data_IF_177532042824
#
_entry.id   IF_177532042824
#
_cell.length_a   1.000
_cell.length_b   1.000
_cell.length_c   1.000
_cell.angle_alpha   90.00
_cell.angle_beta   90.00
_cell.angle_gamma   90.00
#
_symmetry.space_group_name_H-M   'P 1'
#
loop_
_entity.id
_entity.type
_entity.pdbx_description
1 polymer ?
#
# COMPACT_ATOMS: atom_id res chain seq x y z
N UNK A 1 -16.56 44.15 -44.59
CA UNK A 1 -15.85 43.52 -44.00
C UNK A 1 -14.86 44.23 -42.78
N UNK A 2 -14.68 45.48 -42.44
CA UNK A 2 -13.62 45.81 -41.29
C UNK A 2 -14.47 45.54 -39.94
N UNK A 3 -15.91 45.27 -39.83
CA UNK A 3 -16.43 45.48 -38.61
C UNK A 3 -16.61 44.00 -37.64
N UNK A 4 -16.63 42.53 -39.02
CA UNK A 4 -16.00 40.89 -38.41
C UNK A 4 -14.77 41.16 -37.88
N UNK A 5 -14.07 42.12 -38.17
CA UNK A 5 -12.70 41.38 -37.61
C UNK A 5 -12.29 42.24 -36.09
N UNK A 6 -13.22 43.44 -35.65
CA UNK A 6 -13.48 43.89 -34.28
C UNK A 6 -14.36 43.31 -33.29
N UNK A 7 -14.74 42.24 -33.99
CA UNK A 7 -15.90 41.36 -33.37
C UNK A 7 -14.86 39.99 -32.94
N UNK A 8 -14.06 39.38 -33.50
CA UNK A 8 -13.20 38.63 -33.54
C UNK A 8 -12.02 38.86 -32.50
N UNK A 9 -11.25 40.19 -32.69
CA UNK A 9 -10.53 40.70 -31.93
C UNK A 9 -10.78 41.01 -30.38
N UNK A 10 -12.35 40.91 -30.09
CA UNK A 10 -12.80 41.39 -28.53
C UNK A 10 -13.23 39.62 -27.64
N UNK A 11 -13.09 38.61 -28.37
CA UNK A 11 -13.53 36.92 -28.22
C UNK A 11 -11.59 36.46 -27.98
N UNK A 12 -10.68 36.96 -28.41
CA UNK A 12 -9.54 36.79 -27.96
C UNK A 12 -9.15 37.03 -26.69
N UNK A 13 -9.89 37.68 -25.50
CA UNK A 13 -9.06 38.11 -24.26
C UNK A 13 -10.52 37.15 -23.41
N UNK A 14 -11.50 36.10 -24.13
CA UNK A 14 -12.27 35.53 -22.87
C UNK A 14 -11.47 33.99 -23.34
N UNK A 15 -10.23 33.84 -24.04
CA UNK A 15 -9.68 32.23 -23.79
C UNK A 15 -8.43 32.47 -22.99
N UNK A 16 -8.04 33.61 -22.80
CA UNK A 16 -7.01 33.41 -21.38
C UNK A 16 -7.77 33.62 -20.03
N UNK A 17 -8.55 32.31 -19.70
CA UNK A 17 -9.05 31.96 -18.13
C UNK A 17 -8.36 30.90 -17.50
N UNK A 18 -7.65 31.62 -16.95
CA UNK A 18 -7.54 30.81 -15.10
C UNK A 18 -6.63 29.57 -15.41
N UNK A 19 -5.51 29.54 -15.87
CA UNK A 19 -4.73 28.55 -14.99
C UNK A 19 -4.57 28.38 -14.13
N UNK A 20 -4.73 29.69 -13.08
CA UNK A 20 -5.28 29.47 -11.58
C UNK A 20 -6.34 28.61 -10.90
N UNK A 21 -7.32 28.12 -11.97
CA UNK A 21 -9.00 27.98 -11.52
C UNK A 21 -8.64 26.88 -11.38
N UNK A 22 -7.51 26.00 -12.12
CA UNK A 22 -7.33 24.17 -11.95
C UNK A 22 -5.66 23.78 -11.47
N UNK A 23 -5.39 25.08 -10.77
CA UNK A 23 -4.43 25.20 -9.81
C UNK A 23 -4.79 24.00 -9.03
N UNK A 24 -4.43 23.49 -8.19
CA UNK A 24 -4.85 22.57 -6.48
C UNK A 24 -4.46 23.44 -5.93
N UNK A 25 -5.54 23.96 -4.64
CA UNK A 25 -5.21 24.22 -3.90
C UNK A 25 -4.24 23.58 -2.80
N UNK A 26 -3.12 23.87 -2.89
CA UNK A 26 -1.87 23.05 -2.27
C UNK A 26 -1.85 23.31 -0.63
N UNK A 27 -2.65 24.67 -0.08
CA UNK A 27 -2.66 25.30 1.08
C UNK A 27 -3.67 23.83 1.87
N UNK A 28 -4.44 23.15 1.30
CA UNK A 28 -5.04 21.67 1.72
C UNK A 28 -4.77 20.93 1.29
N UNK A 29 -3.78 20.70 0.36
CA UNK A 29 -3.77 19.26 0.05
C UNK A 29 -1.80 19.12 0.62
N UNK A 30 -1.60 17.94 1.05
CA UNK A 30 -0.17 17.44 1.59
C UNK A 30 0.55 17.17 0.38
N UNK A 31 1.81 17.99 0.15
CA UNK A 31 2.25 17.22 -0.87
C UNK A 31 2.69 15.88 -0.64
N UNK A 32 3.31 14.77 -1.55
CA UNK A 32 3.87 13.66 -0.85
C UNK A 32 5.09 14.17 -0.40
N UNK A 33 5.85 15.07 -0.66
CA UNK A 33 7.30 15.65 -0.31
C UNK A 33 7.16 15.68 1.12
N UNK A 34 5.86 16.34 1.89
CA UNK A 34 5.96 16.99 2.98
C UNK A 34 4.88 16.23 4.11
N UNK A 35 4.95 14.79 3.60
CA UNK A 35 4.31 13.85 4.36
C UNK A 35 4.84 13.59 5.56
N UNK A 36 6.17 13.81 5.47
CA UNK A 36 6.65 13.19 6.88
C UNK A 36 7.82 14.20 7.70
N UNK A 37 7.15 15.59 7.91
CA UNK A 37 7.84 16.54 8.54
C UNK A 37 8.51 17.21 9.77
N UNK A 38 7.63 16.13 10.11
CA UNK A 38 7.83 16.31 11.68
C UNK A 38 8.05 14.86 12.28
N UNK A 39 8.74 15.01 13.92
CA UNK A 39 8.77 13.86 14.46
C UNK A 39 7.39 12.81 14.92
N UNK A 40 6.32 13.70 15.00
CA UNK A 40 4.92 13.64 15.43
C UNK A 40 4.70 12.60 14.42
N UNK A 41 4.39 13.57 13.30
CA UNK A 41 3.47 12.51 11.42
C UNK A 41 4.79 11.12 11.18
N UNK A 42 5.65 11.36 11.80
CA UNK A 42 6.61 10.08 11.79
C UNK A 42 5.96 9.05 12.62
N UNK A 43 6.06 9.22 13.78
CA UNK A 43 5.01 8.26 14.36
C UNK A 43 3.43 7.95 14.53
N UNK A 44 3.06 8.55 13.59
CA UNK A 44 2.01 8.56 13.48
C UNK A 44 1.68 8.02 12.07
N UNK A 45 2.60 8.08 10.92
CA UNK A 45 2.93 6.94 9.91
C UNK A 45 2.79 5.23 10.47
N UNK A 46 4.06 5.30 11.29
CA UNK A 46 4.03 4.03 11.69
C UNK A 46 2.98 3.81 12.30
N UNK A 47 1.80 4.51 12.69
CA UNK A 47 0.74 3.55 13.68
C UNK A 47 -0.06 3.48 12.38
N UNK A 48 -0.18 4.14 11.30
CA UNK A 48 -1.19 3.80 10.14
C UNK A 48 -0.64 2.85 8.76
N UNK A 49 0.82 2.20 9.07
CA UNK A 49 1.54 1.35 8.87
C UNK A 49 0.81 -0.26 9.81
N UNK A 50 1.15 0.08 11.16
CA UNK A 50 0.22 -1.09 12.09
C UNK A 50 -1.27 -0.82 11.85
N UNK A 51 -2.33 -0.16 10.97
CA UNK A 51 -3.37 -0.33 11.09
C UNK A 51 -3.55 -0.85 9.56
N UNK A 52 -3.06 -0.89 8.73
CA UNK A 52 -2.52 -1.62 7.56
C UNK A 52 -2.57 -3.18 7.76
N UNK A 53 -1.68 -3.17 8.99
CA UNK A 53 -1.88 -4.64 9.56
C UNK A 53 -2.78 -5.68 10.20
N UNK A 54 -3.62 -4.49 10.90
CA UNK A 54 -5.43 -5.28 11.51
C UNK A 54 -5.63 -5.13 10.01
N UNK A 55 -6.12 -4.20 9.53
CA UNK A 55 -6.58 -4.68 8.82
C UNK A 55 -6.71 -6.33 7.92
N UNK A 56 -5.43 -6.70 7.85
CA UNK A 56 -5.47 -8.23 7.13
C UNK A 56 -5.25 -9.36 8.10
N UNK A 57 -5.18 -8.88 9.46
CA UNK A 57 -4.73 -10.11 10.26
C UNK A 57 -6.36 -11.39 10.46
N UNK A 58 -7.46 -10.89 10.75
CA UNK A 58 -8.41 -11.76 10.49
C UNK A 58 -8.39 -12.38 9.36
N UNK A 59 -8.10 -12.34 8.28
CA UNK A 59 -8.21 -12.70 6.52
C UNK A 59 -7.01 -13.76 6.93
N UNK A 60 -5.56 -13.56 7.65
CA UNK A 60 -4.38 -14.65 7.68
C UNK A 60 -4.38 -15.64 9.00
N UNK A 61 -5.67 -15.40 9.98
CA UNK A 61 -5.45 -16.16 10.74
C UNK A 61 -7.29 -17.93 10.45
N UNK A 62 -8.29 -16.73 9.19
CA UNK A 62 -9.02 -17.52 8.68
C UNK A 62 -8.12 -19.04 7.70
N UNK A 63 -7.05 -18.31 7.08
CA UNK A 63 -6.68 -18.92 5.68
C UNK A 63 -5.89 -20.18 6.63
N UNK A 64 -5.06 -19.50 7.79
CA UNK A 64 -4.15 -20.55 8.23
C UNK A 64 -4.77 -21.20 8.74
N UNK A 65 -6.30 -20.98 9.46
CA UNK A 65 -7.04 -21.76 10.59
C UNK A 65 -7.79 -22.87 9.84
N UNK A 66 -8.35 -22.67 8.69
CA UNK A 66 -9.24 -23.08 7.95
C UNK A 66 -8.49 -24.04 6.87
N UNK A 67 -7.34 -24.18 7.08
CA UNK A 67 -6.00 -24.77 5.91
C UNK A 67 -5.65 -25.77 6.84
N UNK A 68 -5.39 -24.76 7.98
CA UNK A 68 -4.48 -26.06 9.31
C UNK A 68 -5.37 -26.77 10.00
N UNK A 69 -6.26 -27.01 9.36
CA UNK A 69 -7.50 -27.76 10.29
C UNK A 69 -7.44 -27.31 12.01
N UNK A 70 -7.74 -26.05 12.05
CA UNK A 70 -7.82 -25.64 13.41
C UNK A 70 -8.95 -25.36 13.37
N UNK A 71 -9.40 -24.68 12.52
CA UNK A 71 -11.35 -24.00 12.05
C UNK A 71 -11.89 -24.81 11.41
N UNK A 72 -13.22 -25.23 12.00
CA UNK A 72 -14.34 -25.42 10.89
C UNK A 72 -15.64 -24.42 10.78
N UNK A 73 -15.70 -24.43 9.07
CA UNK A 73 -16.88 -23.82 9.41
C UNK A 73 -17.93 -23.99 9.55
N UNK A 74 -19.22 -23.15 9.98
CA UNK A 74 -20.11 -23.64 10.92
C UNK A 74 -21.48 -23.51 9.65
N UNK A 75 -22.49 -24.26 9.74
CA UNK A 75 -23.51 -24.43 8.89
C UNK A 75 -23.83 -22.76 7.97
N UNK A 76 -23.89 -21.86 8.75
CA UNK A 76 -23.98 -20.71 8.35
C UNK A 76 -22.86 -19.88 8.02
N UNK A 77 -21.78 -20.26 7.92
CA UNK A 77 -20.19 -19.81 7.38
C UNK A 77 -20.57 -19.54 6.15
N UNK A 78 -20.14 -18.38 5.23
CA UNK A 78 -20.11 -17.68 3.89
C UNK A 78 -19.66 -18.96 3.30
N UNK A 79 -20.35 -18.75 2.18
CA UNK A 79 -19.21 -19.81 0.99
C UNK A 79 -17.99 -19.70 1.10
N UNK A 80 -17.21 -18.61 0.98
CA UNK A 80 -15.75 -18.05 0.46
C UNK A 80 -15.03 -18.98 1.90
N UNK A 81 -15.60 -18.96 3.33
CA UNK A 81 -15.01 -20.21 3.81
C UNK A 81 -14.89 -21.69 3.43
N UNK A 82 -16.24 -21.65 3.31
CA UNK A 82 -16.19 -23.16 2.65
C UNK A 82 -15.55 -23.65 1.52
N UNK A 83 -15.37 -22.54 0.29
CA UNK A 83 -14.01 -22.85 -0.53
C UNK A 83 -12.65 -23.15 0.19
N UNK A 84 -12.26 -22.07 1.12
CA UNK A 84 -11.06 -22.15 1.49
C UNK A 84 -11.08 -23.50 2.71
N UNK A 85 -12.10 -23.90 2.92
CA UNK A 85 -11.85 -25.08 3.91
C UNK A 85 -11.96 -26.44 3.30
N UNK A 86 -12.49 -26.44 2.11
CA UNK A 86 -12.27 -27.60 1.31
C UNK A 86 -11.19 -27.31 -0.37
N UNK A 87 -9.96 -26.59 -0.12
CA UNK A 87 -9.39 -25.84 -0.71
C UNK A 87 -9.82 -25.51 -2.50
N UNK A 88 -11.08 -25.22 -2.51
CA UNK A 88 -11.34 -24.85 -4.21
C UNK A 88 -11.34 -23.89 -4.50
N UNK A 89 -10.61 -22.56 -3.50
CA UNK A 89 -10.03 -21.48 -3.63
C UNK A 89 -8.58 -21.35 -4.70
N UNK A 90 -7.80 -22.67 -4.34
CA UNK A 90 -6.45 -22.87 -5.02
C UNK A 90 -6.97 -23.22 -6.20
N UNK A 91 -7.85 -23.67 -7.04
CA UNK A 91 -8.73 -24.23 -8.26
C UNK A 91 -8.95 -23.07 -9.09
N UNK A 92 -9.36 -21.37 -8.64
CA UNK A 92 -9.47 -20.36 -9.25
C UNK A 92 -8.90 -19.19 -8.59
N UNK A 93 -9.24 -18.04 -9.86
CA UNK A 93 -8.22 -17.48 -9.32
C UNK A 93 -8.57 -16.51 -7.87
N UNK A 94 -7.47 -16.53 -7.20
CA UNK A 94 -7.55 -16.06 -5.83
C UNK A 94 -8.50 -14.53 -5.46
N UNK A 95 -8.89 -13.47 -6.21
CA UNK A 95 -10.04 -12.69 -6.43
C UNK A 95 -11.34 -12.93 -6.35
N UNK A 96 -11.61 -14.10 -7.27
CA UNK A 96 -12.59 -14.63 -6.71
C UNK A 96 -13.55 -14.99 -5.59
N UNK A 97 -12.23 -15.02 -4.52
CA UNK A 97 -12.89 -15.30 -3.35
C UNK A 97 -11.83 -14.37 -2.13
N UNK A 98 -13.11 -13.02 -2.06
CA UNK A 98 -12.37 -12.05 -1.18
C UNK A 98 -11.24 -12.48 0.00
N UNK A 99 -11.62 -13.95 0.50
CA UNK A 99 -10.93 -14.65 1.98
C UNK A 99 -9.48 -14.24 1.79
N UNK A 100 -9.39 -14.91 0.25
CA UNK A 100 -8.04 -16.14 -0.14
C UNK A 100 -6.86 -14.70 -1.27
N UNK A 101 -7.76 -13.47 -1.26
CA UNK A 101 -7.20 -12.29 -2.27
C UNK A 101 -5.69 -11.77 -1.66
N UNK A 102 -5.03 -12.29 -2.06
CA UNK A 102 -3.51 -11.90 -1.25
C UNK A 102 -3.72 -10.23 -1.16
N UNK A 103 -4.18 -9.28 -1.95
CA UNK A 103 -3.91 -7.82 -1.86
C UNK A 103 -3.54 -7.19 -0.55
N UNK A 104 -4.32 -7.89 0.27
CA UNK A 104 -4.30 -7.12 1.59
C UNK A 104 -2.47 -7.12 2.29
N UNK A 105 -1.86 -8.16 2.20
CA UNK A 105 -0.92 -8.30 2.50
C UNK A 105 -0.08 -7.41 1.32
N UNK A 106 -0.27 -7.38 0.53
CA UNK A 106 0.64 -6.48 -0.68
C UNK A 106 0.51 -5.02 -0.14
N UNK A 107 -0.36 -4.78 0.16
CA UNK A 107 -0.88 -3.45 0.73
C UNK A 107 0.15 -3.33 2.13
N UNK A 108 0.42 -4.21 2.89
CA UNK A 108 1.25 -4.07 4.11
C UNK A 108 2.77 -3.82 3.50
N UNK A 109 3.07 -4.98 2.76
CA UNK A 109 4.19 -4.72 1.95
C UNK A 109 4.44 -3.37 1.65
N UNK A 110 3.73 -2.61 0.56
CA UNK A 110 4.24 -1.71 -0.59
C UNK A 110 3.76 -0.13 0.16
N UNK A 111 2.76 -0.18 1.63
CA UNK A 111 2.93 0.83 2.34
C UNK A 111 4.06 0.62 4.05
N UNK A 112 4.86 -0.52 3.60
CA UNK A 112 5.60 -0.67 4.92
C UNK A 112 6.90 0.03 3.28
N UNK A 113 7.03 0.11 2.38
CA UNK A 113 8.40 0.86 1.37
C UNK A 113 8.14 1.99 1.32
N UNK A 114 6.98 2.45 1.04
CA UNK A 114 6.74 3.61 1.19
C UNK A 114 6.86 4.44 2.42
N UNK A 115 6.53 4.12 3.81
CA UNK A 115 6.70 4.66 4.88
C UNK A 115 8.26 4.71 5.12
N UNK A 116 9.39 3.76 4.64
CA UNK A 116 10.69 3.48 5.00
C UNK A 116 11.32 4.11 4.04
N UNK A 117 10.80 5.04 2.62
CA UNK A 117 11.51 5.99 1.92
C UNK A 117 11.13 7.07 3.27
N UNK A 118 10.23 7.88 3.53
CA UNK A 118 9.93 8.98 3.80
C UNK A 118 10.60 8.85 5.29
N UNK A 119 11.24 7.76 6.12
CA UNK A 119 11.77 7.80 6.98
C UNK A 119 13.16 8.10 6.55
N UNK A 120 13.73 7.55 5.52
CA UNK A 120 14.97 7.89 5.48
C UNK A 120 14.85 9.33 5.00
N UNK A 121 14.33 10.30 4.31
CA UNK A 121 14.44 11.09 3.55
C UNK A 121 14.28 12.54 5.09
N UNK A 122 13.41 11.77 5.96
CA UNK A 122 12.99 12.08 7.13
C UNK A 122 14.63 12.65 7.49
N UNK A 123 14.83 11.44 7.84
CA UNK A 123 16.61 11.55 8.74
C UNK A 123 17.91 12.26 8.01
N UNK A 124 17.51 12.01 6.79
CA UNK A 124 18.74 13.42 6.02
C UNK A 124 18.31 14.13 6.09
N UNK A 125 17.20 14.73 6.07
CA UNK A 125 17.05 16.39 6.47
C UNK A 125 16.98 16.99 7.99
N UNK A 126 16.72 15.46 8.82
CA UNK A 126 16.88 16.23 10.16
C UNK A 126 17.58 15.06 11.19
N UNK A 127 18.98 15.28 10.96
CA UNK A 127 20.27 14.24 11.08
C UNK A 127 20.11 13.94 12.97
N UNK A 128 19.59 14.92 13.75
CA UNK A 128 19.70 15.01 15.12
C UNK A 128 18.68 14.94 15.56
N UNK A 129 17.44 14.78 15.19
CA UNK A 129 15.99 15.25 15.78
C UNK A 129 15.53 13.60 16.42
N UNK A 130 16.05 12.98 15.90
CA UNK A 130 15.92 11.08 16.12
C UNK A 130 17.48 10.77 16.97
N UNK A 131 16.84 10.47 17.70
CA UNK A 131 17.86 9.25 17.94
C UNK A 131 18.51 8.08 17.36
N UNK A 132 19.86 7.58 17.80
CA UNK A 132 20.13 6.09 16.68
C UNK A 132 18.77 5.27 16.88
N UNK A 133 18.41 5.21 18.66
CA UNK A 133 17.71 4.18 18.80
C UNK A 133 16.61 4.56 18.51
N UNK A 134 15.83 5.23 18.50
CA UNK A 134 14.36 5.31 18.10
C UNK A 134 14.26 4.76 16.38
N UNK A 135 15.79 5.68 15.65
CA UNK A 135 15.32 5.70 13.91
C UNK A 135 15.84 4.25 14.04
N UNK A 136 16.23 3.23 14.55
CA UNK A 136 16.73 1.85 14.26
C UNK A 136 15.44 1.18 14.69
N UNK A 137 14.83 1.58 15.74
CA UNK A 137 13.35 0.82 16.34
C UNK A 137 12.53 1.28 15.35
N UNK A 138 11.67 2.17 14.55
CA UNK A 138 11.40 2.94 13.80
C UNK A 138 11.45 1.65 12.10
N UNK A 139 12.37 2.04 11.91
CA UNK A 139 12.81 0.52 10.73
C UNK A 139 12.64 -0.52 10.74
N UNK A 140 13.15 -0.96 11.91
CA UNK A 140 12.75 -2.78 12.28
C UNK A 140 11.40 -2.52 12.41
N UNK A 141 10.33 -1.95 13.10
CA UNK A 141 9.15 -2.50 13.01
C UNK A 141 8.44 -1.82 11.95
N UNK A 142 8.86 -1.21 10.54
CA UNK A 142 8.26 -1.24 9.57
C UNK A 142 8.85 -2.38 8.66
N UNK A 143 10.23 -2.77 8.76
CA UNK A 143 10.83 -4.33 8.34
C UNK A 143 10.08 -5.07 8.88
N UNK A 144 9.76 -5.32 9.68
CA UNK A 144 8.48 -6.67 10.54
C UNK A 144 7.67 -6.97 10.55
N UNK A 145 6.76 -5.88 9.87
CA UNK A 145 5.32 -5.55 9.31
C UNK A 145 5.79 -6.16 7.67
N UNK A 146 6.77 -5.58 7.36
CA UNK A 146 7.04 -6.43 5.43
C UNK A 146 7.35 -7.51 5.79
N UNK A 147 8.35 -8.18 6.85
CA UNK A 147 8.47 -9.75 6.84
C UNK A 147 7.90 -10.66 7.03
N UNK A 148 6.51 -9.79 8.22
CA UNK A 148 5.57 -10.91 8.26
C UNK A 148 4.81 -11.09 6.85
N UNK A 149 4.10 -9.36 6.09
CA UNK A 149 3.75 -9.71 5.14
C UNK A 149 3.72 -10.88 4.28
N UNK A 150 5.16 -10.96 3.62
CA UNK A 150 5.96 -11.84 3.19
C UNK A 150 5.59 -13.31 3.68
N UNK A 151 5.86 -13.49 4.74
CA UNK A 151 6.29 -14.93 5.46
C UNK A 151 4.59 -15.23 5.57
N UNK A 152 3.47 -14.46 5.44
CA UNK A 152 1.93 -15.11 5.39
C UNK A 152 1.82 -15.43 3.42
N UNK A 153 2.52 -14.65 2.93
CA UNK A 153 2.50 -14.81 1.03
C UNK A 153 2.80 -16.03 1.05
N UNK A 154 4.13 -16.22 1.52
CA UNK A 154 4.63 -17.68 1.25
C UNK A 154 4.18 -18.81 1.67
N UNK A 155 3.68 -18.28 3.22
CA UNK A 155 2.71 -19.72 3.82
C UNK A 155 1.25 -20.17 3.41
N UNK A 156 0.98 -19.17 2.75
CA UNK A 156 -0.07 -19.22 2.55
C UNK A 156 -0.45 -19.42 0.63
N UNK A 157 0.23 -19.11 0.37
CA UNK A 157 0.17 -19.27 -1.16
C UNK A 157 1.30 -19.67 -2.18
N UNK A 158 2.39 -20.36 -1.14
CA UNK A 158 3.75 -20.52 -1.64
C UNK A 158 4.70 -19.82 -2.23
N UNK A 159 4.10 -18.81 -2.75
CA UNK A 159 4.84 -18.01 -3.68
C UNK A 159 4.70 -16.05 -3.28
N UNK A 160 5.74 -15.62 -3.99
CA UNK A 160 5.65 -13.77 -3.04
C UNK A 160 6.31 -13.13 -4.45
N UNK A 161 5.42 -12.50 -5.06
CA UNK A 161 6.23 -11.27 -6.10
C UNK A 161 6.87 -10.16 -5.18
N UNK A 162 8.58 -10.25 -5.46
CA UNK A 162 9.33 -9.06 -4.66
C UNK A 162 9.25 -8.11 -4.63
N UNK A 163 8.67 -7.18 -3.85
CA UNK A 163 8.60 -5.81 -4.15
C UNK A 163 9.28 -4.85 -3.22
N UNK A 164 10.11 -4.44 -3.59
CA UNK A 164 11.03 -3.60 -2.66
C UNK A 164 11.28 -1.67 -3.21
N UNK A 165 10.28 -1.41 -3.76
CA UNK A 165 10.31 0.10 -4.14
C UNK A 165 9.11 0.48 -3.76
N UNK A 166 9.19 2.04 -3.21
CA UNK A 166 7.88 2.39 -3.22
C UNK A 166 6.80 2.15 -4.04
N UNK A 167 5.24 2.73 -4.12
CA UNK A 167 4.24 2.08 -5.01
C UNK A 167 4.11 2.75 -6.35
N UNK A 168 4.47 4.55 -6.15
CA UNK A 168 4.51 4.96 -7.38
C UNK A 168 5.52 4.58 -8.11
N UNK A 169 6.52 3.82 -7.99
CA UNK A 169 7.89 3.30 -8.96
C UNK A 169 7.24 2.04 -9.79
N UNK A 170 5.95 1.19 -9.31
CA UNK A 170 5.71 0.19 -10.06
C UNK A 170 4.40 0.50 -11.16
N UNK A 171 5.38 -0.22 -12.28
CA UNK A 171 4.53 -0.14 -13.76
C UNK A 171 4.13 -1.11 -14.07
N UNK A 172 4.79 -2.57 -13.94
CA UNK A 172 4.84 -3.49 -14.79
C UNK A 172 4.94 -4.51 -13.26
N UNK A 173 4.48 -5.28 -13.16
CA UNK A 173 4.57 -6.24 -11.94
C UNK A 173 5.41 -7.76 -12.27
N UNK A 174 5.40 -8.03 -13.84
CA UNK A 174 5.99 -8.78 -14.62
C UNK A 174 7.17 -8.90 -14.39
N UNK A 175 7.88 -7.82 -14.29
CA UNK A 175 9.37 -7.58 -14.59
C UNK A 175 10.14 -7.58 -13.06
N UNK A 176 9.02 -8.04 -11.80
CA UNK A 176 9.92 -8.41 -10.31
C UNK A 176 9.93 -9.66 -10.33
N UNK A 177 10.96 -10.14 -9.32
CA UNK A 177 11.10 -11.26 -9.34
C UNK A 177 10.53 -12.15 -7.81
N UNK A 178 9.69 -13.69 -8.69
CA UNK A 178 8.65 -14.33 -7.34
C UNK A 178 9.73 -15.28 -6.73
N UNK A 179 9.47 -14.81 -5.43
CA UNK A 179 10.41 -15.30 -4.72
C UNK A 179 9.11 -16.83 -4.05
N UNK A 180 10.03 -17.94 -4.26
CA UNK A 180 8.79 -19.26 -3.97
C UNK A 180 9.60 -19.63 -1.99
N UNK A 181 8.72 -20.72 -1.52
CA UNK A 181 8.58 -20.27 0.02
C UNK A 181 10.07 -21.18 0.42
N UNK A 182 10.90 -21.67 -0.28
CA UNK A 182 12.15 -22.06 0.00
C UNK A 182 13.32 -21.22 -0.58
N UNK A 183 12.81 -19.81 -0.79
CA UNK A 183 13.82 -18.56 -1.00
C UNK A 183 13.68 -17.33 -0.34
N UNK A 184 12.34 -17.74 0.79
CA UNK A 184 12.31 -16.62 1.73
C UNK A 184 13.22 -16.64 3.21
#
# INVERSE_FOLDING_TARGET
>A
MKKKIYFLALLFPLLSGCDDFFAPNTDDTLLEKDYIGTSYELYTGYMGLAACVQDVVDQAMFLEGLRGDLLEPTTNAPVEMWDVYNYKDLQQPFSDNALADPKGFYAVILNSNDYLEHVFEYKEKYPTVLSTSDYNGIIGGALRYKAWAYLMLAKIYGEAVYLDDPLATYQDLSQYPVLKFDGI
#
